data_IF_657281298373
#
_entry.id   IF_657281298373
#
_cell.length_a   1.000
_cell.length_b   1.000
_cell.length_c   1.000
_cell.angle_alpha   90.00
_cell.angle_beta   90.00
_cell.angle_gamma   90.00
#
_symmetry.space_group_name_H-M   'P 1'
#
loop_
_entity.id
_entity.type
_entity.pdbx_description
1 polymer ?
#
# COMPACT_ATOMS: atom_id res chain seq x y z
N UNK A 1 -26.87 55.22 -18.39
CA UNK A 1 -27.87 54.79 -19.81
C UNK A 1 -26.53 53.22 -19.91
N UNK A 2 -26.70 52.22 -19.76
CA UNK A 2 -27.82 51.27 -20.33
C UNK A 2 -27.79 49.97 -19.62
N UNK A 3 -28.78 49.37 -18.92
CA UNK A 3 -29.54 48.89 -18.04
C UNK A 3 -29.64 46.71 -18.69
N UNK A 4 -28.95 46.06 -18.20
CA UNK A 4 -29.70 44.62 -18.65
C UNK A 4 -28.73 43.93 -17.56
N UNK A 5 -29.38 43.75 -16.44
CA UNK A 5 -30.55 42.65 -15.46
C UNK A 5 -30.59 40.95 -16.46
N UNK A 6 -29.66 40.15 -16.07
CA UNK A 6 -30.34 38.67 -15.72
C UNK A 6 -31.30 38.54 -17.04
N UNK A 7 -30.83 37.05 -16.87
CA UNK A 7 -31.60 35.76 -17.00
C UNK A 7 -31.27 34.54 -16.18
N UNK A 8 -32.12 33.70 -15.65
CA UNK A 8 -31.68 32.95 -14.89
C UNK A 8 -32.03 31.60 -16.06
N UNK A 9 -31.31 30.52 -16.03
CA UNK A 9 -31.60 29.42 -16.91
C UNK A 9 -31.03 28.51 -15.97
N UNK A 10 -31.92 28.13 -15.12
CA UNK A 10 -31.81 26.50 -13.91
C UNK A 10 -32.43 25.51 -14.82
N UNK A 11 -31.26 24.50 -15.51
CA UNK A 11 -31.50 23.23 -16.26
C UNK A 11 -30.39 22.05 -14.83
N UNK A 12 -31.93 22.13 -13.97
CA UNK A 12 -31.00 21.31 -13.07
C UNK A 12 -31.04 19.33 -13.83
N UNK A 13 -29.88 19.20 -14.38
CA UNK A 13 -29.88 17.95 -15.40
C UNK A 13 -28.75 16.81 -13.67
N UNK A 14 -29.67 16.11 -13.22
CA UNK A 14 -29.23 15.25 -12.54
C UNK A 14 -29.51 13.72 -13.36
N UNK A 15 -28.30 13.49 -14.03
CA UNK A 15 -27.82 12.54 -14.20
C UNK A 15 -26.72 11.40 -13.25
N UNK A 16 -26.90 10.18 -12.41
CA UNK A 16 -26.53 9.66 -11.79
C UNK A 16 -25.55 9.24 -12.27
N UNK A 17 -24.48 8.86 -12.26
CA UNK A 17 -23.40 8.09 -12.98
C UNK A 17 -22.49 7.68 -11.58
N UNK A 18 -23.20 6.42 -10.95
CA UNK A 18 -22.81 5.59 -9.70
C UNK A 18 -21.37 5.33 -10.53
N UNK A 19 -20.15 5.39 -10.03
CA UNK A 19 -19.16 4.81 -10.48
C UNK A 19 -17.60 4.90 -10.28
N UNK A 20 -17.24 4.91 -9.29
CA UNK A 20 -15.89 4.36 -8.87
C UNK A 20 -15.18 5.97 -9.32
N UNK A 21 -15.24 6.64 -8.16
CA UNK A 21 -14.22 7.75 -7.68
C UNK A 21 -13.69 7.50 -6.46
N UNK A 22 -12.98 6.54 -6.25
CA UNK A 22 -12.39 6.49 -5.16
C UNK A 22 -11.09 5.83 -5.43
N UNK A 23 -10.01 6.17 -5.29
CA UNK A 23 -8.59 5.77 -5.00
C UNK A 23 -7.77 4.84 -5.99
N UNK A 24 -7.41 5.70 -7.18
CA UNK A 24 -6.19 5.51 -7.71
C UNK A 24 -5.24 6.39 -7.20
N UNK A 25 -4.90 6.62 -6.12
CA UNK A 25 -4.09 8.29 -5.40
C UNK A 25 -2.55 7.59 -6.47
N UNK A 26 -2.11 8.70 -7.24
CA UNK A 26 -0.53 8.95 -7.67
C UNK A 26 -0.29 8.59 -6.80
N UNK A 27 0.73 7.28 -6.58
CA UNK A 27 1.86 7.26 -5.39
C UNK A 27 2.70 8.14 -6.03
N UNK A 28 2.83 9.36 -4.78
CA UNK A 28 3.98 10.57 -5.66
C UNK A 28 5.13 9.63 -5.36
N UNK A 29 5.71 9.59 -5.49
CA UNK A 29 7.47 9.25 -5.79
C UNK A 29 8.03 10.06 -5.31
N UNK A 30 7.96 10.74 -3.96
CA UNK A 30 9.19 11.48 -3.67
C UNK A 30 10.48 11.27 -4.25
N UNK A 31 11.54 11.96 -3.95
CA UNK A 31 12.66 12.15 -4.70
C UNK A 31 13.17 11.27 -4.17
N UNK A 32 14.11 9.97 -4.95
CA UNK A 32 14.61 9.26 -4.00
C UNK A 32 15.70 9.92 -2.86
N UNK A 33 15.50 9.56 -1.48
CA UNK A 33 16.08 10.11 -0.50
C UNK A 33 16.94 9.04 -0.40
N UNK A 34 18.67 9.32 0.09
CA UNK A 34 19.43 7.97 0.44
C UNK A 34 19.29 6.95 -0.12
N UNK A 35 18.85 6.10 -1.13
CA UNK A 35 18.59 5.04 -2.18
C UNK A 35 17.99 4.30 -1.33
N UNK A 36 16.42 4.93 -0.61
CA UNK A 36 15.38 3.82 -0.34
C UNK A 36 14.36 4.55 -1.25
N UNK A 37 13.26 3.39 -1.15
CA UNK A 37 11.65 3.91 -2.03
C UNK A 37 10.71 3.61 -0.71
N UNK A 38 9.97 4.11 -0.49
CA UNK A 38 8.66 3.50 0.52
C UNK A 38 7.42 3.26 -0.48
N UNK A 39 6.98 2.05 -0.32
CA UNK A 39 5.93 1.08 -1.09
C UNK A 39 4.91 0.59 0.27
N UNK A 40 3.86 -0.02 -0.38
CA UNK A 40 3.02 -1.10 0.23
C UNK A 40 3.20 -2.39 0.49
N UNK A 41 3.28 -2.99 1.24
CA UNK A 41 3.32 -4.19 1.12
C UNK A 41 2.19 -5.60 2.18
N UNK A 42 1.78 -6.62 1.99
CA UNK A 42 0.95 -7.42 2.45
C UNK A 42 1.66 -8.50 3.30
N UNK A 43 0.91 -8.70 4.36
CA UNK A 43 1.07 -10.14 5.20
C UNK A 43 0.47 -11.46 4.26
N UNK A 44 1.05 -11.73 3.34
CA UNK A 44 0.73 -12.93 2.75
C UNK A 44 0.45 -14.57 3.20
N UNK A 45 1.03 -14.49 3.84
CA UNK A 45 0.79 -16.47 4.69
C UNK A 45 1.24 -16.12 6.02
N UNK A 46 0.79 -16.73 6.78
CA UNK A 46 1.06 -17.18 8.62
C UNK A 46 0.71 -18.28 8.48
N UNK A 47 1.66 -19.07 9.50
CA UNK A 47 1.89 -20.42 9.58
C UNK A 47 1.87 -20.65 11.15
N UNK A 48 1.56 -21.59 11.87
CA UNK A 48 2.47 -22.56 12.75
C UNK A 48 3.80 -23.02 12.43
N UNK A 49 5.14 -22.59 13.40
CA UNK A 49 6.09 -24.08 13.10
C UNK A 49 5.82 -25.05 14.42
N UNK A 50 4.97 -24.83 15.02
CA UNK A 50 4.71 -26.31 15.91
C UNK A 50 5.43 -26.47 17.38
N UNK A 51 6.62 -24.90 17.31
CA UNK A 51 7.21 -24.80 18.25
C UNK A 51 6.75 -23.62 19.73
N UNK A 52 5.32 -23.48 19.05
CA UNK A 52 4.41 -22.47 19.76
C UNK A 52 4.86 -20.97 19.09
N UNK A 53 5.84 -20.78 18.14
CA UNK A 53 6.14 -19.68 17.14
C UNK A 53 5.27 -19.80 15.90
N UNK A 54 5.60 -18.39 15.28
CA UNK A 54 5.08 -18.66 13.65
C UNK A 54 5.91 -17.53 12.64
N UNK A 55 6.04 -18.63 11.22
CA UNK A 55 6.32 -17.55 10.39
C UNK A 55 4.99 -16.99 9.53
N UNK A 56 5.64 -15.81 8.90
CA UNK A 56 4.40 -15.11 8.06
C UNK A 56 5.59 -14.32 6.81
N UNK A 57 4.83 -14.55 5.87
CA UNK A 57 5.42 -13.82 4.62
C UNK A 57 5.13 -12.12 4.37
N UNK A 58 5.63 -11.14 3.65
CA UNK A 58 5.88 -10.15 3.58
C UNK A 58 5.77 -10.20 2.12
N UNK A 59 5.05 -9.73 1.19
CA UNK A 59 4.81 -9.55 -0.50
C UNK A 59 5.02 -7.82 -0.62
N UNK A 60 5.74 -7.23 -1.05
CA UNK A 60 6.06 -6.16 -2.18
C UNK A 60 6.11 -6.22 -3.37
N UNK A 61 6.02 -5.20 -4.66
CA UNK A 61 6.49 -4.86 -5.66
C UNK A 61 7.13 -4.01 -5.61
N UNK A 62 8.40 -3.60 -5.99
CA UNK A 62 9.64 -3.03 -6.24
C UNK A 62 9.43 -1.87 -7.19
N UNK A 63 9.58 -0.83 -7.24
CA UNK A 63 9.79 -0.40 -8.65
C UNK A 63 11.09 -0.45 -8.90
N UNK A 64 11.54 -1.54 -10.32
CA UNK A 64 13.00 -1.19 -10.84
C UNK A 64 14.28 0.34 -10.63
N UNK A 65 15.11 -0.02 -10.60
CA UNK A 65 15.83 1.05 -11.25
C UNK A 65 15.70 1.97 -12.28
N UNK A 66 15.18 1.30 -13.30
CA UNK A 66 14.69 2.08 -14.46
C UNK A 66 13.22 2.74 -14.25
N UNK A 67 12.66 2.24 -13.75
CA UNK A 67 10.94 3.25 -12.96
C UNK A 67 10.20 2.28 -13.77
N UNK A 68 10.42 1.08 -13.69
CA UNK A 68 9.33 -0.05 -14.56
C UNK A 68 8.69 -0.51 -13.35
N UNK A 69 8.01 -1.70 -12.71
CA UNK A 69 7.27 -2.12 -11.79
C UNK A 69 8.45 -3.52 -11.72
N UNK A 70 8.94 -4.20 -11.25
CA UNK A 70 9.66 -5.20 -11.12
C UNK A 70 8.77 -6.30 -10.94
N UNK A 71 9.30 -7.65 -10.51
CA UNK A 71 9.13 -8.84 -10.29
C UNK A 71 8.43 -8.61 -8.69
N UNK A 72 7.69 -9.26 -7.83
CA UNK A 72 7.49 -9.33 -6.89
C UNK A 72 8.14 -9.88 -5.40
N UNK A 73 8.41 -9.35 -4.59
CA UNK A 73 9.38 -10.46 -3.67
C UNK A 73 8.24 -10.20 -2.51
N UNK A 74 8.76 -11.85 -2.10
CA UNK A 74 8.36 -12.49 -1.31
C UNK A 74 9.27 -12.78 0.11
N UNK A 75 9.19 -12.25 1.09
CA UNK A 75 10.27 -12.51 2.32
C UNK A 75 9.66 -12.85 3.22
N UNK A 76 10.21 -14.01 4.34
CA UNK A 76 9.61 -14.87 5.30
C UNK A 76 10.98 -14.11 6.48
N UNK A 77 9.88 -13.95 7.60
CA UNK A 77 9.89 -13.84 8.90
C UNK A 77 9.73 -15.23 9.94
N UNK A 78 10.67 -15.79 10.44
CA UNK A 78 10.68 -16.70 11.64
C UNK A 78 10.75 -17.14 12.38
N UNK A 79 9.97 -17.45 13.45
CA UNK A 79 10.44 -17.54 15.02
C UNK A 79 9.61 -16.71 15.70
N UNK A 80 8.58 -16.33 14.91
CA UNK A 80 7.93 -15.10 15.91
C UNK A 80 6.43 -15.59 16.77
N UNK A 81 6.26 -14.83 18.12
CA UNK A 81 6.12 -15.15 19.26
C UNK A 81 4.37 -15.09 18.85
N UNK A 82 3.80 -14.60 17.99
CA UNK A 82 2.32 -14.29 17.74
C UNK A 82 2.11 -13.98 16.49
N UNK A 83 0.91 -14.65 16.03
CA UNK A 83 0.70 -14.72 14.58
C UNK A 83 0.24 -13.08 14.45
N UNK A 84 1.23 -12.19 13.38
CA UNK A 84 0.05 -11.09 12.69
C UNK A 84 -1.24 -11.34 11.83
N UNK A 85 -2.04 -10.35 11.52
CA UNK A 85 -3.01 -10.60 10.81
C UNK A 85 -2.51 -10.57 9.33
N UNK A 86 -3.18 -11.46 8.78
CA UNK A 86 -3.29 -12.31 7.45
C UNK A 86 -3.84 -10.98 6.58
N UNK A 87 -3.12 -10.32 5.49
CA UNK A 87 -3.83 -9.34 4.50
C UNK A 87 -3.53 -8.20 4.97
N UNK A 88 -3.30 -7.73 5.72
CA UNK A 88 -2.59 -6.21 6.23
C UNK A 88 -1.53 -5.40 5.42
N UNK A 89 -2.45 -4.50 5.32
CA UNK A 89 -1.14 -3.79 4.37
C UNK A 89 0.02 -2.84 5.55
N UNK A 90 1.06 -2.97 4.97
CA UNK A 90 2.16 -2.31 5.46
C UNK A 90 3.04 -1.57 4.97
N UNK A 91 3.17 -0.20 5.49
CA UNK A 91 4.16 1.00 5.19
C UNK A 91 5.35 -0.04 5.20
N UNK A 92 6.22 0.28 3.89
CA UNK A 92 7.55 -0.56 3.86
C UNK A 92 8.53 0.67 3.22
N UNK A 93 9.56 0.36 3.72
CA UNK A 93 11.25 1.08 2.50
C UNK A 93 11.53 -0.15 2.51
N UNK A 94 12.32 -0.04 0.83
CA UNK A 94 13.23 -0.61 0.67
C UNK A 94 14.44 -0.06 -0.41
N UNK A 95 15.34 -0.64 -0.63
CA UNK A 95 17.14 -0.27 -1.00
C UNK A 95 16.51 -0.37 -2.46
N UNK A 96 16.62 1.04 -3.44
CA UNK A 96 16.21 0.70 -4.75
C UNK A 96 17.44 -0.28 -5.42
N UNK A 97 18.53 -0.29 -5.47
CA UNK A 97 19.46 -1.33 -5.88
C UNK A 97 19.55 -2.51 -5.46
N UNK A 98 18.86 -2.96 -4.40
CA UNK A 98 19.38 -4.05 -3.62
C UNK A 98 17.52 -4.53 -2.58
N UNK A 99 16.45 -4.52 -3.49
CA UNK A 99 14.90 -4.52 -3.19
C UNK A 99 14.65 -5.41 -2.27
N UNK A 100 15.47 -6.89 -1.89
CA UNK A 100 15.48 -7.66 -1.14
C UNK A 100 15.92 -7.11 0.71
N UNK A 101 16.28 -6.17 0.45
CA UNK A 101 16.53 -5.19 2.01
C UNK A 101 15.62 -4.17 2.08
N UNK A 102 14.47 -4.10 3.32
CA UNK A 102 13.66 -3.38 3.32
C UNK A 102 13.55 -3.14 5.18
N UNK A 103 13.16 -2.53 5.08
CA UNK A 103 12.27 -2.06 6.91
C UNK A 103 10.56 -1.96 6.57
N UNK A 104 10.42 -2.63 7.77
CA UNK A 104 8.47 -2.46 7.97
C UNK A 104 8.52 -1.23 8.78
N UNK A 105 8.17 -0.13 8.70
CA UNK A 105 7.40 1.33 8.87
C UNK A 105 6.67 1.01 10.12
N UNK A 106 5.67 0.34 9.73
CA UNK A 106 3.98 0.50 10.51
C UNK A 106 4.18 -0.46 11.57
N UNK A 107 3.96 -0.38 12.71
CA UNK A 107 3.31 -1.69 13.47
C UNK A 107 3.05 -2.73 12.95
N UNK A 108 3.29 -3.69 13.29
CA UNK A 108 2.29 -5.13 12.84
C UNK A 108 1.13 -5.04 13.45
N UNK A 109 0.06 -5.17 13.10
CA UNK A 109 -0.96 -5.94 13.83
C UNK A 109 -0.78 -7.30 14.00
N UNK A 110 -1.37 -7.88 15.51
CA UNK A 110 -1.15 -9.26 15.92
C UNK A 110 -2.34 -9.66 16.54
N UNK A 111 -2.61 -10.68 15.69
CA UNK A 111 -4.31 -11.44 16.68
C UNK A 111 -4.58 -11.58 17.47
N UNK A 112 -4.92 -10.98 18.10
CA UNK A 112 -5.44 -10.91 19.61
C UNK A 112 -6.07 -12.82 19.48
N UNK A 113 -5.74 -13.30 20.49
CA UNK A 113 -5.59 -14.57 20.73
C UNK A 113 -6.99 -15.26 20.75
N UNK A 114 -7.02 -16.58 20.13
CA UNK A 114 -8.50 -17.42 19.98
C UNK A 114 -8.81 -17.94 21.22
#
# INVERSE_FOLDING_TARGET
MTRRNSLFVVIALICLAAGGWLMMRPVTQGPASDGWQTTQAEITAVEPLGDGTYAYSVTYTPTAADGHTAESITQHALGVPRPPVKGQTLKIRYRIQEPVIFEILDELQWRTGD
#
